data_IF_859678266078
#
_entry.id   IF_859678266078
#
_cell.length_a   1.000
_cell.length_b   1.000
_cell.length_c   1.000
_cell.angle_alpha   90.00
_cell.angle_beta   90.00
_cell.angle_gamma   90.00
#
_symmetry.space_group_name_H-M   'P 1'
#
loop_
_entity.id
_entity.type
_entity.pdbx_description
1 polymer ?
#
# COMPACT_ATOMS: atom_id res chain seq x y z
N UNK A 1 1.16 2.73 20.73
CA UNK A 1 0.45 2.45 19.71
C UNK A 1 1.52 2.61 18.72
N UNK A 2 1.00 1.28 17.57
CA UNK A 2 1.35 1.78 16.12
C UNK A 2 0.80 2.51 15.50
N UNK A 3 1.52 3.08 15.00
CA UNK A 3 0.90 4.70 13.56
C UNK A 3 1.50 3.86 12.07
N UNK A 4 0.31 3.73 11.55
CA UNK A 4 1.14 3.53 9.87
C UNK A 4 0.85 5.39 9.60
N UNK A 5 1.56 5.92 9.03
CA UNK A 5 1.59 6.88 8.19
C UNK A 5 1.32 6.51 6.65
N UNK A 6 -0.13 7.05 6.75
CA UNK A 6 -0.07 7.41 5.24
C UNK A 6 -1.23 8.79 4.42
N UNK A 7 -0.38 8.82 3.55
CA UNK A 7 0.73 9.12 2.50
C UNK A 7 1.86 9.90 2.16
N UNK A 8 2.58 9.99 2.17
CA UNK A 8 3.50 10.79 1.61
C UNK A 8 3.66 11.60 -0.05
N UNK A 9 3.54 10.46 -1.09
CA UNK A 9 3.37 10.82 -2.29
C UNK A 9 2.49 9.89 -2.96
N UNK A 10 0.98 10.56 -3.58
CA UNK A 10 0.01 9.94 -4.04
C UNK A 10 -0.43 10.71 -5.10
N UNK A 11 -0.84 10.63 -6.30
CA UNK A 11 -1.57 11.23 -7.34
C UNK A 11 -2.87 11.68 -7.01
N UNK A 12 -3.74 11.20 -5.67
CA UNK A 12 -5.10 11.34 -5.36
C UNK A 12 -4.83 12.29 -4.33
N UNK A 13 -6.03 13.25 -4.08
CA UNK A 13 -6.40 14.18 -3.06
C UNK A 13 -4.78 14.96 -2.72
N UNK A 14 -4.70 15.24 -4.11
CA UNK A 14 -3.30 16.50 -4.24
C UNK A 14 -4.14 17.78 -3.67
N UNK A 15 -3.05 18.93 -3.42
CA UNK A 15 -3.54 20.39 -3.43
C UNK A 15 -3.51 20.63 -4.91
N UNK A 16 -4.29 21.66 -5.56
CA UNK A 16 -4.55 21.97 -6.74
C UNK A 16 -3.39 22.17 -7.14
N UNK A 17 -2.61 23.17 -6.63
CA UNK A 17 -1.19 23.92 -7.18
C UNK A 17 -0.01 22.95 -7.74
N UNK A 18 -0.09 21.86 -7.37
CA UNK A 18 0.54 21.27 -7.04
C UNK A 18 0.83 20.36 -8.61
N UNK A 19 -0.33 20.69 -9.85
CA UNK A 19 -0.71 20.33 -11.14
C UNK A 19 -0.09 21.53 -11.72
N UNK A 20 0.31 22.63 -11.26
CA UNK A 20 0.72 23.57 -11.77
C UNK A 20 2.38 23.71 -11.71
N UNK A 21 3.38 22.74 -11.40
CA UNK A 21 4.91 22.76 -11.16
C UNK A 21 5.05 21.92 -11.87
N UNK A 22 5.96 22.51 -13.06
CA UNK A 22 6.11 21.47 -14.13
C UNK A 22 8.06 21.76 -14.44
N UNK A 23 8.42 22.00 -13.42
CA UNK A 23 9.83 22.34 -13.61
C UNK A 23 10.62 21.46 -12.77
N UNK A 24 11.38 20.07 -12.71
CA UNK A 24 12.07 19.23 -12.45
C UNK A 24 12.82 19.78 -10.76
N UNK A 25 12.84 20.64 -11.14
CA UNK A 25 13.89 21.16 -9.83
C UNK A 25 12.38 21.68 -8.91
N UNK A 26 11.62 22.37 -9.40
CA UNK A 26 10.31 22.96 -8.91
C UNK A 26 9.78 21.84 -7.96
N UNK A 27 9.37 20.51 -9.07
CA UNK A 27 8.91 19.27 -8.33
C UNK A 27 9.45 18.38 -7.58
N UNK A 28 10.66 18.37 -7.60
CA UNK A 28 11.95 17.60 -6.01
C UNK A 28 11.48 18.55 -5.30
N UNK A 29 11.30 19.73 -5.07
CA UNK A 29 11.88 20.32 -3.84
C UNK A 29 10.18 20.62 -2.88
N UNK A 30 9.28 20.17 -3.98
CA UNK A 30 8.07 19.56 -3.22
C UNK A 30 8.07 18.44 -2.69
N UNK A 31 8.34 17.48 -3.74
CA UNK A 31 8.38 16.40 -2.84
C UNK A 31 9.36 16.37 -1.49
N UNK A 32 10.01 16.56 -1.53
CA UNK A 32 11.27 16.53 -0.64
C UNK A 32 10.77 16.76 0.42
N UNK A 33 10.06 18.71 0.10
CA UNK A 33 9.65 19.60 1.42
C UNK A 33 8.57 19.07 2.05
N UNK A 34 7.53 18.05 1.17
CA UNK A 34 6.26 17.31 2.29
C UNK A 34 6.76 16.48 2.99
N UNK A 35 7.89 15.79 2.39
CA UNK A 35 8.34 14.57 2.86
C UNK A 35 9.02 15.00 4.02
N UNK A 36 10.07 15.78 4.35
CA UNK A 36 10.69 16.08 5.76
C UNK A 36 10.12 16.73 6.73
N UNK A 37 8.96 17.46 6.07
CA UNK A 37 8.06 18.23 6.90
C UNK A 37 7.28 17.19 7.30
N UNK A 38 6.47 16.04 7.16
CA UNK A 38 5.86 15.23 8.13
C UNK A 38 6.61 14.36 8.47
N UNK A 39 7.29 13.64 7.71
CA UNK A 39 8.40 12.80 8.79
C UNK A 39 9.06 13.39 9.55
N UNK A 40 9.69 14.54 9.20
CA UNK A 40 10.60 15.25 10.39
C UNK A 40 9.76 15.45 11.78
N UNK A 41 8.24 15.82 11.56
CA UNK A 41 7.74 16.46 12.76
C UNK A 41 7.04 14.78 13.43
N UNK A 42 7.28 14.16 12.67
CA UNK A 42 6.46 12.73 13.01
C UNK A 42 7.94 12.06 13.60
N UNK A 43 9.35 11.81 13.77
CA UNK A 43 10.29 11.16 13.70
C UNK A 43 9.81 10.05 15.08
N UNK A 44 9.91 8.88 15.14
CA UNK A 44 10.51 8.00 16.30
C UNK A 44 8.64 7.87 16.78
N UNK A 45 7.68 8.12 16.18
CA UNK A 45 6.14 7.97 16.64
C UNK A 45 5.77 7.49 15.71
N UNK A 46 5.99 7.26 14.09
CA UNK A 46 5.36 6.24 13.19
C UNK A 46 6.45 5.07 13.03
N UNK A 47 5.15 3.81 13.08
CA UNK A 47 6.22 2.51 13.11
C UNK A 47 6.50 2.44 11.35
N UNK A 48 5.51 2.74 10.35
CA UNK A 48 5.81 2.28 9.05
C UNK A 48 5.19 3.72 8.10
N UNK A 49 5.86 4.22 6.86
CA UNK A 49 5.18 5.08 6.19
C UNK A 49 4.99 4.90 5.16
N UNK A 50 3.87 4.77 4.40
CA UNK A 50 3.76 5.08 2.77
C UNK A 50 4.19 5.77 2.20
N UNK A 51 5.21 5.60 1.68
CA UNK A 51 5.98 6.72 1.17
C UNK A 51 5.18 7.10 0.07
N UNK A 52 5.09 5.60 -1.12
CA UNK A 52 4.42 6.50 -2.44
C UNK A 52 3.01 5.41 -2.31
N UNK A 53 2.27 5.45 -2.95
CA UNK A 53 0.77 5.38 -2.53
C UNK A 53 0.06 5.05 -4.49
N UNK A 54 0.14 3.25 -4.60
CA UNK A 54 -0.87 3.47 -5.99
C UNK A 54 0.68 4.20 -7.02
N UNK A 55 1.43 3.62 -7.80
CA UNK A 55 2.55 4.44 -8.74
C UNK A 55 2.45 3.68 -9.93
N UNK A 56 1.45 2.77 -9.91
CA UNK A 56 1.38 1.65 -10.71
C UNK A 56 0.13 1.69 -11.53
N UNK A 57 -0.10 1.38 -12.75
CA UNK A 57 -1.06 0.60 -13.72
C UNK A 57 -1.55 -1.07 -13.30
N UNK A 58 -2.96 -1.37 -13.91
CA UNK A 58 -3.06 -2.75 -14.10
C UNK A 58 -2.09 -3.67 -14.87
N UNK A 59 -1.61 -3.03 -15.63
CA UNK A 59 -0.30 -3.63 -16.45
C UNK A 59 0.98 -3.88 -16.13
N UNK A 60 1.21 -3.09 -14.58
CA UNK A 60 2.29 -2.86 -14.11
C UNK A 60 3.34 -1.52 -14.85
N UNK A 61 2.96 -1.17 -15.29
CA UNK A 61 4.20 0.30 -16.02
C UNK A 61 3.65 1.17 -14.65
N UNK A 62 4.67 2.05 -14.75
CA UNK A 62 4.27 3.42 -13.71
C UNK A 62 3.41 4.24 -14.32
N UNK A 63 2.57 4.57 -13.57
CA UNK A 63 1.20 6.05 -13.42
C UNK A 63 1.71 6.56 -13.65
N UNK A 64 1.19 7.52 -14.91
CA UNK A 64 1.28 8.86 -15.36
C UNK A 64 0.75 9.79 -14.63
N UNK A 65 1.18 10.38 -13.73
CA UNK A 65 0.79 11.36 -12.37
C UNK A 65 1.55 12.38 -12.45
N UNK A 66 0.96 13.88 -11.55
CA UNK A 66 1.77 14.65 -11.54
C UNK A 66 3.23 14.61 -11.59
N UNK A 67 3.61 13.36 -10.79
CA UNK A 67 5.06 13.97 -10.40
C UNK A 67 5.93 12.73 -11.74
N UNK A 68 5.25 11.97 -11.77
CA UNK A 68 6.03 11.07 -13.09
C UNK A 68 5.88 11.96 -14.28
N UNK A 69 5.02 12.64 -14.71
CA UNK A 69 4.81 13.64 -16.38
C UNK A 69 6.19 14.58 -16.23
N UNK A 70 6.83 15.14 -14.44
CA UNK A 70 8.25 15.79 -14.90
C UNK A 70 8.93 15.15 -14.43
N UNK A 71 9.02 14.15 -13.38
CA UNK A 71 10.20 13.82 -13.28
C UNK A 71 10.82 12.28 -13.66
N UNK A 72 9.77 12.08 -14.28
CA UNK A 72 9.90 10.58 -14.91
C UNK A 72 10.07 9.55 -13.40
N UNK A 73 10.33 7.90 -13.35
CA UNK A 73 10.53 7.38 -12.83
C UNK A 73 11.37 7.77 -11.07
N UNK A 74 12.30 8.57 -11.56
CA UNK A 74 12.96 9.38 -10.58
C UNK A 74 12.39 9.62 -9.21
N UNK A 75 11.08 9.98 -9.09
CA UNK A 75 10.35 11.00 -7.97
C UNK A 75 9.88 10.01 -6.67
N UNK A 76 10.53 8.34 -6.75
CA UNK A 76 10.02 7.58 -6.44
C UNK A 76 11.02 7.45 -4.98
N UNK A 77 12.64 7.57 -5.76
CA UNK A 77 13.80 7.33 -5.28
C UNK A 77 13.55 8.93 -4.36
N UNK A 78 14.03 9.99 -4.58
CA UNK A 78 13.42 10.95 -4.25
C UNK A 78 12.66 11.02 -3.76
N UNK A 79 11.51 10.59 -3.00
CA UNK A 79 10.41 10.61 -1.87
C UNK A 79 11.34 9.76 -1.05
N UNK A 80 11.39 8.88 -1.49
CA UNK A 80 12.39 7.47 -0.23
C UNK A 80 13.33 7.71 0.53
N UNK A 81 14.60 8.43 -0.46
CA UNK A 81 15.63 9.30 0.35
C UNK A 81 15.00 10.61 1.53
N UNK A 82 14.27 11.38 0.90
CA UNK A 82 14.32 12.43 1.92
C UNK A 82 13.35 11.81 3.12
N UNK A 83 12.86 10.77 2.74
CA UNK A 83 11.98 10.17 4.00
C UNK A 83 12.90 9.50 4.89
N UNK A 84 14.15 8.73 4.77
CA UNK A 84 15.15 8.31 5.39
C UNK A 84 15.50 9.34 5.68
N UNK A 85 16.26 10.05 5.47
CA UNK A 85 16.90 11.21 5.91
C UNK A 85 16.70 12.32 6.91
N UNK A 86 14.60 12.38 6.80
CA UNK A 86 14.02 12.61 8.22
C UNK A 86 13.87 11.90 9.15
N UNK A 87 13.67 10.70 8.69
CA UNK A 87 13.54 9.84 9.89
C UNK A 87 13.88 8.52 9.58
N UNK A 88 15.02 7.64 10.01
CA UNK A 88 16.59 7.21 10.01
C UNK A 88 15.84 6.00 10.25
N UNK A 89 14.43 5.88 11.46
CA UNK A 89 14.14 4.65 11.92
C UNK A 89 13.07 4.04 11.59
N UNK A 90 12.23 4.82 10.74
CA UNK A 90 10.86 4.93 10.14
C UNK A 90 11.16 3.49 9.05
N UNK A 91 10.48 2.43 9.10
CA UNK A 91 9.93 0.94 8.23
C UNK A 91 9.39 2.34 6.96
N UNK A 92 10.18 2.32 5.76
CA UNK A 92 9.97 2.84 4.60
C UNK A 92 9.18 1.63 3.47
N UNK A 93 7.75 2.15 3.70
CA UNK A 93 6.52 0.74 2.08
C UNK A 93 6.11 1.63 1.28
N UNK A 94 6.24 0.54 0.55
CA UNK A 94 5.08 1.22 -0.80
C UNK A 94 3.84 0.07 -1.01
N UNK A 95 2.94 1.13 -1.16
CA UNK A 95 1.42 0.83 -0.83
C UNK A 95 0.68 0.88 -2.27
N UNK A 96 0.09 -0.21 -2.31
CA UNK A 96 -1.00 -0.43 -3.86
C UNK A 96 -1.89 -1.18 -3.72
N UNK A 97 -2.81 -1.35 -4.72
CA UNK A 97 -4.28 -1.86 -4.84
C UNK A 97 -4.15 -3.39 -6.04
N UNK A 98 -4.86 -4.14 -5.94
CA UNK A 98 -4.88 -5.37 -7.00
C UNK A 98 -3.69 -6.04 -6.92
N UNK A 99 -2.71 -6.10 -6.23
CA UNK A 99 -1.99 -7.01 -5.75
C UNK A 99 -2.10 -8.46 -5.11
N UNK A 100 -3.81 -8.52 -5.17
CA UNK A 100 -3.78 -9.57 -4.31
C UNK A 100 -4.44 -10.86 -4.97
N UNK A 101 -3.89 -11.04 -6.25
CA UNK A 101 -4.04 -12.31 -7.06
C UNK A 101 -2.47 -12.93 -8.14
N UNK A 102 -1.77 -13.40 -8.16
CA UNK A 102 -0.66 -13.88 -8.54
C UNK A 102 -0.40 -13.95 -10.27
N UNK A 103 -1.53 -13.83 -10.73
CA UNK A 103 -2.47 -13.99 -11.96
C UNK A 103 -2.32 -12.28 -12.68
N UNK A 104 -2.49 -11.35 -11.65
CA UNK A 104 -2.57 -9.84 -12.00
C UNK A 104 -1.37 -9.34 -12.87
N UNK A 105 -1.33 -9.26 -14.37
CA UNK A 105 0.08 -8.14 -14.48
C UNK A 105 0.38 -7.45 -14.06
N UNK A 106 -0.19 -6.39 -12.92
CA UNK A 106 0.54 -5.59 -11.64
C UNK A 106 1.29 -6.26 -11.02
N UNK A 107 0.63 -7.33 -10.21
CA UNK A 107 1.67 -8.33 -9.33
C UNK A 107 3.18 -8.52 -10.04
N UNK A 108 3.10 -8.77 -11.04
CA UNK A 108 4.58 -9.51 -11.76
C UNK A 108 5.13 -7.95 -12.14
N UNK A 109 4.48 -7.09 -12.72
CA UNK A 109 5.26 -5.69 -13.60
C UNK A 109 5.82 -5.05 -12.42
N UNK A 110 4.78 -4.67 -11.05
CA UNK A 110 4.72 -3.67 -10.00
C UNK A 110 6.11 -3.79 -9.12
N UNK A 111 6.26 -5.33 -8.76
CA UNK A 111 7.46 -5.90 -7.44
C UNK A 111 8.42 -6.68 -7.57
N UNK A 112 8.36 -7.36 -8.72
CA UNK A 112 9.36 -8.13 -8.98
C UNK A 112 10.51 -7.15 -9.79
N UNK A 113 9.78 -5.97 -10.91
CA UNK A 113 10.75 -6.16 -11.62
C UNK A 113 11.49 -4.09 -11.29
N UNK A 114 10.24 -3.39 -10.90
CA UNK A 114 10.56 -1.81 -10.56
C UNK A 114 11.53 -1.87 -9.37
N UNK A 115 10.79 -2.58 -7.86
CA UNK A 115 11.36 -3.02 -6.43
C UNK A 115 12.65 -3.42 -6.53
N UNK A 116 13.20 -4.41 -7.25
CA UNK A 116 14.77 -5.42 -7.73
C UNK A 116 15.25 -4.20 -7.82
N UNK A 117 15.23 -2.99 -9.26
CA UNK A 117 15.53 -2.31 -10.15
C UNK A 117 16.01 -0.89 -8.80
N UNK A 118 14.86 -0.87 -8.10
CA UNK A 118 15.45 0.35 -7.26
C UNK A 118 16.11 -0.13 -5.89
N UNK A 119 15.85 -1.21 -5.08
CA UNK A 119 16.94 -1.78 -4.06
C UNK A 119 17.99 -2.01 -4.70
N UNK A 120 18.70 -2.16 -6.05
CA UNK A 120 19.85 -2.47 -6.68
C UNK A 120 20.43 -1.26 -6.76
N UNK A 121 19.14 -0.17 -6.87
CA UNK A 121 20.02 1.21 -7.12
C UNK A 121 20.20 1.81 -5.63
N UNK A 122 20.00 1.03 -4.47
CA UNK A 122 20.11 1.95 -3.41
C UNK A 122 19.09 2.28 -2.77
N UNK A 123 18.09 2.45 -3.56
CA UNK A 123 16.72 3.27 -3.04
C UNK A 123 16.50 2.39 -1.18
N UNK A 124 16.18 3.24 -0.49
CA UNK A 124 16.09 2.57 0.88
C UNK A 124 14.13 1.99 0.94
N UNK A 125 13.90 1.09 0.17
CA UNK A 125 12.71 0.82 0.43
C UNK A 125 12.60 -0.43 1.24
N UNK A 126 12.22 -0.50 2.35
CA UNK A 126 11.92 -1.90 3.28
C UNK A 126 10.82 -2.94 2.83
N UNK A 127 9.75 -2.36 2.47
CA UNK A 127 8.60 -3.25 3.11
C UNK A 127 7.68 -2.81 2.21
N UNK A 128 6.43 -3.33 1.76
CA UNK A 128 5.65 -3.31 1.33
C UNK A 128 4.03 -3.55 1.29
N UNK A 129 2.90 -2.79 0.81
CA UNK A 129 1.37 -2.89 1.49
C UNK A 129 1.06 -3.83 0.09
N UNK A 130 -0.10 -4.60 0.91
CA UNK A 130 -1.24 -4.98 -0.31
C UNK A 130 -2.69 -4.38 0.65
N UNK A 131 -3.15 -3.37 -0.41
CA UNK A 131 -4.25 -2.54 0.44
C UNK A 131 -5.57 -3.96 0.57
N UNK A 132 -5.69 -4.83 -0.21
CA UNK A 132 -6.57 -5.83 -0.19
C UNK A 132 -7.73 -5.42 0.07
N UNK A 133 -8.31 -4.60 -1.47
CA UNK A 133 -9.74 -4.25 -1.49
C UNK A 133 -10.57 -4.98 -2.04
N UNK A 134 -10.85 -6.36 -1.28
CA UNK A 134 -11.27 -7.26 -2.19
C UNK A 134 -12.58 -7.43 -2.35
N UNK A 135 -13.02 -7.77 -3.50
CA UNK A 135 -14.37 -8.60 -3.98
C UNK A 135 -15.07 -10.24 -3.20
N UNK A 136 -16.08 -10.41 -2.50
CA UNK A 136 -16.40 -11.39 -2.64
C UNK A 136 -16.09 -12.44 -3.55
N UNK A 137 -15.47 -13.51 -3.49
CA UNK A 137 -15.70 -14.92 -3.72
C UNK A 137 -16.42 -15.52 -5.02
N UNK A 138 -17.64 -14.53 -4.37
CA UNK A 138 -19.25 -15.04 -5.07
C UNK A 138 -19.08 -13.95 -6.48
N UNK A 139 -18.03 -13.32 -6.59
CA UNK A 139 -18.01 -12.41 -7.70
C UNK A 139 -17.62 -13.02 -8.82
N UNK A 140 -17.89 -12.56 -10.30
CA UNK A 140 -17.36 -12.70 -11.41
C UNK A 140 -15.36 -12.01 -11.50
N UNK A 141 -15.14 -11.49 -10.47
CA UNK A 141 -14.15 -10.64 -10.54
C UNK A 141 -12.74 -11.38 -10.00
N UNK A 142 -11.53 -11.68 -10.59
CA UNK A 142 -10.20 -12.62 -9.66
C UNK A 142 -9.39 -12.13 -8.65
N UNK A 143 -9.76 -11.02 -8.17
CA UNK A 143 -9.50 -10.20 -7.24
C UNK A 143 -9.84 -10.32 -5.96
N UNK A 144 -10.36 -11.42 -5.60
CA UNK A 144 -10.93 -12.10 -4.09
C UNK A 144 -9.78 -12.45 -3.23
N UNK A 145 -10.36 -12.62 -1.98
CA UNK A 145 -9.76 -13.78 -1.14
C UNK A 145 -8.88 -15.05 -1.06
N UNK A 146 -9.73 -15.72 -2.50
CA UNK A 146 -9.22 -16.78 -3.04
C UNK A 146 -7.51 -16.85 -3.35
N UNK A 147 -7.07 -15.65 -3.88
CA UNK A 147 -5.73 -15.30 -4.29
C UNK A 147 -4.92 -14.94 -4.08
N UNK A 148 -5.21 -14.25 -2.59
CA UNK A 148 -4.34 -13.72 -1.72
C UNK A 148 -3.11 -14.95 -1.18
N UNK A 149 -3.44 -16.07 -1.05
CA UNK A 149 -2.14 -16.88 -0.53
C UNK A 149 -1.31 -17.08 -1.73
N UNK A 150 -0.96 -17.26 -3.05
CA UNK A 150 -0.49 -16.58 -4.04
C UNK A 150 -0.15 -15.74 -4.14
N UNK A 151 -0.86 -14.70 -4.05
CA UNK A 151 -0.46 -13.36 -3.99
C UNK A 151 0.64 -12.90 -2.65
N UNK A 152 0.65 -12.99 -1.81
CA UNK A 152 1.39 -12.63 -0.35
C UNK A 152 2.39 -13.67 -0.71
N UNK A 153 2.46 -14.75 -1.24
CA UNK A 153 3.36 -15.77 -1.64
C UNK A 153 4.38 -15.08 -2.48
N UNK A 154 4.12 -14.71 -3.76
CA UNK A 154 4.79 -13.61 -4.52
C UNK A 154 5.48 -12.60 -4.22
N UNK A 155 4.78 -11.90 -3.47
CA UNK A 155 5.46 -10.75 -2.40
C UNK A 155 6.64 -11.16 -1.71
N UNK A 156 6.34 -12.20 -0.77
CA UNK A 156 7.53 -12.74 0.29
C UNK A 156 8.15 -13.36 -0.46
N UNK A 157 8.59 -13.83 -1.92
CA UNK A 157 9.48 -14.38 -3.18
C UNK A 157 10.33 -12.92 -3.23
N UNK A 158 9.77 -11.67 -3.04
CA UNK A 158 10.36 -10.52 -3.10
C UNK A 158 12.04 -10.01 -2.51
N UNK A 159 12.45 -8.90 -2.75
CA UNK A 159 13.42 -8.50 -1.76
C UNK A 159 13.14 -7.90 -0.61
N UNK A 160 11.76 -7.43 -0.07
CA UNK A 160 11.41 -6.89 0.69
C UNK A 160 11.64 -7.96 2.02
N UNK A 161 11.64 -7.14 3.24
CA UNK A 161 12.17 -7.21 4.56
C UNK A 161 10.90 -8.39 4.81
N UNK A 162 9.43 -6.97 4.93
CA UNK A 162 8.09 -7.44 5.79
C UNK A 162 7.36 -6.77 4.50
N UNK A 163 6.04 -7.57 4.49
CA UNK A 163 5.19 -6.99 3.81
C UNK A 163 3.83 -6.67 4.52
N UNK A 164 2.76 -6.60 4.40
CA UNK A 164 1.52 -6.18 4.89
C UNK A 164 0.54 -5.89 4.25
N UNK A 165 -0.91 -6.13 5.17
CA UNK A 165 -2.16 -6.11 4.57
C UNK A 165 -2.35 -4.57 4.94
N UNK A 166 -2.47 -3.71 4.62
CA UNK A 166 -2.55 -2.23 5.02
C UNK A 166 -4.36 -1.64 4.92
N UNK A 167 -5.07 -2.26 3.90
CA UNK A 167 -6.66 -1.31 4.29
C UNK A 167 -7.68 -2.58 3.83
N UNK A 168 -7.53 -3.75 4.84
CA UNK A 168 -8.46 -4.88 4.42
C UNK A 168 -9.72 -4.27 4.35
N UNK A 169 -10.56 -4.45 3.20
CA UNK A 169 -12.08 -4.67 3.29
C UNK A 169 -12.53 -6.28 2.57
N UNK A 170 -13.75 -6.43 2.35
CA UNK A 170 -14.00 -7.48 1.75
C UNK A 170 -15.75 -7.54 1.56
N UNK A 171 -16.43 -6.80 -0.06
CA UNK A 171 -17.01 -6.95 -0.09
C UNK A 171 -18.47 -7.77 0.72
N UNK A 172 -19.15 -7.62 1.20
CA UNK A 172 -20.19 -8.90 1.70
C UNK A 172 -19.99 -9.11 3.27
N UNK A 173 -18.42 -9.38 3.24
CA UNK A 173 -17.81 -9.07 5.29
C UNK A 173 -18.25 -10.81 5.56
N UNK A 174 -18.00 -11.88 4.55
CA UNK A 174 -17.97 -13.12 5.08
C UNK A 174 -16.94 -13.31 5.90
N UNK A 175 -17.18 -14.23 6.54
CA UNK A 175 -16.41 -14.18 7.80
C UNK A 175 -15.56 -15.30 7.37
N UNK A 176 -15.77 -16.26 6.87
CA UNK A 176 -14.95 -17.65 6.06
C UNK A 176 -13.52 -16.99 4.72
N UNK A 177 -14.20 -16.12 4.31
CA UNK A 177 -12.81 -15.34 3.72
C UNK A 177 -12.09 -14.28 4.57
N UNK A 178 -12.96 -13.14 5.55
CA UNK A 178 -11.92 -12.61 6.46
C UNK A 178 -10.81 -13.53 7.29
N UNK A 179 -11.41 -14.87 7.16
CA UNK A 179 -10.37 -16.11 8.16
C UNK A 179 -9.61 -16.33 7.06
N UNK A 180 -10.34 -16.48 5.93
CA UNK A 180 -8.81 -17.05 5.05
C UNK A 180 -7.81 -15.72 4.82
N UNK A 181 -8.05 -14.53 4.68
CA UNK A 181 -7.04 -13.70 4.21
C UNK A 181 -5.93 -13.33 5.41
N UNK A 182 -6.74 -13.45 6.85
CA UNK A 182 -6.01 -13.67 8.07
C UNK A 182 -5.32 -14.86 8.10
N UNK A 183 -5.37 -16.27 8.05
CA UNK A 183 -4.22 -17.19 7.79
C UNK A 183 -3.44 -16.89 7.06
N UNK A 184 -3.66 -16.19 5.67
CA UNK A 184 -2.77 -15.94 5.32
C UNK A 184 -1.57 -15.49 5.10
N UNK A 185 -1.80 -13.95 6.28
CA UNK A 185 -0.88 -13.74 6.70
C UNK A 185 -0.14 -14.31 7.66
N UNK A 186 -0.75 -15.17 9.10
CA UNK A 186 -0.16 -15.92 9.91
C UNK A 186 0.66 -16.47 9.59
N UNK A 187 0.54 -17.49 8.54
CA UNK A 187 0.94 -18.37 8.03
C UNK A 187 2.52 -17.88 6.53
N UNK A 188 2.64 -16.50 6.69
CA UNK A 188 3.59 -16.32 6.40
C UNK A 188 4.42 -15.05 6.92
N UNK A 189 5.65 -15.56 7.14
CA UNK A 189 6.86 -15.11 8.34
C UNK A 189 7.25 -13.55 7.95
N UNK A 190 6.90 -13.23 6.61
CA UNK A 190 7.46 -11.67 5.94
C UNK A 190 5.65 -10.94 6.42
N UNK A 191 4.70 -11.40 6.63
CA UNK A 191 3.85 -10.72 6.67
C UNK A 191 3.99 -10.13 8.21
N UNK A 192 3.47 -8.72 8.91
CA UNK A 192 3.86 -8.14 9.52
C UNK A 192 2.80 -7.97 10.33
N UNK A 193 1.57 -7.82 9.33
CA UNK A 193 0.33 -7.17 10.40
C UNK A 193 -0.81 -6.88 8.79
N UNK A 194 -2.26 -7.15 9.70
CA UNK A 194 -3.10 -6.83 8.87
C UNK A 194 -3.98 -5.34 9.26
N UNK A 195 -4.26 -3.97 8.66
CA UNK A 195 -5.05 -3.34 8.96
C UNK A 195 -6.12 -3.22 8.34
N UNK A 196 -7.62 -3.46 9.06
CA UNK A 196 -8.65 -3.27 8.43
C UNK A 196 -8.94 -1.66 8.10
N UNK A 197 -9.85 -2.06 7.28
CA UNK A 197 -10.25 -0.49 7.28
C UNK A 197 -11.58 -0.16 8.33
N UNK A 198 -11.87 0.89 8.32
CA UNK A 198 -12.94 1.24 9.94
C UNK A 198 -14.09 2.34 9.08
N UNK A 199 -13.52 2.48 7.82
CA UNK A 199 -14.69 3.47 7.63
C UNK A 199 -14.85 3.82 5.83
N UNK A 200 -14.99 1.96 5.35
CA UNK A 200 -14.97 1.95 4.24
C UNK A 200 -15.98 2.72 2.89
N UNK A 201 -15.25 3.21 1.72
CA UNK A 201 -15.79 3.81 0.80
C UNK A 201 -17.12 3.55 -0.27
N UNK A 202 -16.93 1.69 0.16
CA UNK A 202 -17.67 0.84 -0.43
C UNK A 202 -19.08 0.58 -0.05
N UNK A 203 -19.75 1.43 0.74
CA UNK A 203 -20.69 1.71 1.84
C UNK A 203 -21.74 -0.01 1.65
N UNK A 204 -21.85 -0.19 0.44
CA UNK A 204 -22.65 -1.39 0.10
C UNK A 204 -21.74 -2.12 -0.93
N UNK A 205 -21.55 -3.92 -0.41
CA UNK A 205 -22.34 -4.32 0.68
C UNK A 205 -21.80 -4.23 2.02
N UNK A 206 -21.68 -3.29 2.09
CA UNK A 206 -20.76 -3.72 4.14
C UNK A 206 -19.59 -4.66 3.96
N UNK A 207 -18.61 -4.02 3.63
CA UNK A 207 -17.56 -4.94 3.47
C UNK A 207 -16.46 -4.48 4.67
N UNK A 208 -17.03 -3.92 5.84
CA UNK A 208 -16.22 -4.13 7.14
C UNK A 208 -16.72 -5.09 8.27
N UNK A 209 -15.88 -5.26 9.06
CA UNK A 209 -15.84 -5.96 10.14
C UNK A 209 -17.21 -5.46 11.59
N UNK A 210 -17.54 -4.36 11.30
CA UNK A 210 -18.34 -4.16 12.19
C UNK A 210 -19.85 -3.55 11.61
N UNK A 211 -21.28 -3.27 12.11
CA UNK A 211 -22.13 -2.65 11.35
C UNK A 211 -22.33 -1.33 11.90
N UNK A 212 -23.21 -0.33 11.25
CA UNK A 212 -23.30 1.12 11.50
C UNK A 212 -23.26 1.43 12.73
N UNK A 213 -23.85 0.81 13.40
CA UNK A 213 -24.08 1.09 14.85
C UNK A 213 -22.81 0.30 16.39
N UNK A 214 -21.46 0.17 15.01
CA UNK A 214 -20.30 -0.49 15.89
C UNK A 214 -20.45 -1.17 16.70
N UNK A 215 -21.49 -2.13 16.61
CA UNK A 215 -21.88 -4.27 17.38
C UNK A 215 -20.92 -4.84 15.89
N UNK A 216 -20.01 -5.74 16.19
CA UNK A 216 -19.31 -6.86 15.85
C UNK A 216 -19.98 -7.92 14.57
N UNK A 217 -19.77 -7.37 13.50
CA UNK A 217 -20.23 -8.78 12.95
C UNK A 217 -19.57 -10.40 12.85
N UNK A 218 -19.80 -11.53 12.17
CA UNK A 218 -19.87 -12.86 12.44
C UNK A 218 -18.04 -12.84 12.26
N UNK A 219 -17.93 -11.85 10.87
CA UNK A 219 -16.24 -11.90 10.31
C UNK A 219 -15.69 -11.38 11.36
N UNK A 220 -15.85 -10.60 12.58
CA UNK A 220 -15.08 -10.12 13.24
C UNK A 220 -14.35 -10.90 14.19
N UNK A 221 -15.88 -11.62 14.83
CA UNK A 221 -15.15 -12.81 16.00
C UNK A 221 -14.34 -14.03 15.11
N UNK A 222 -14.48 -14.27 13.75
CA UNK A 222 -13.71 -15.18 13.18
C UNK A 222 -12.48 -15.17 13.09
N UNK A 223 -11.82 -13.75 13.21
CA UNK A 223 -10.68 -13.21 13.06
C UNK A 223 -9.61 -12.54 14.31
N UNK A 224 -9.79 -12.70 15.21
CA UNK A 224 -10.02 -12.49 17.16
C UNK A 224 -9.66 -13.49 17.32
#
# INVERSE_FOLDING_TARGET
KLVRGHTLVWYSQLPPWVNSVTTVNASTAVIQNKVKTEVGRCAGKIYTWDVANEVFNEDGSMLSDVYYKVLGEPYIPIAFAAARAADSNAKLHINDYNLDASIHAKLVAVIVAHVKKWIAAGVPVDDIGSQCHLQSTSSSQSWGPSGQPAALAALAASSFSEIAITELDIVGAAAVEYTTVTNTCLNQPKCVGITAWVDSWRASPTPLLFVSNYNSKVANTAVL
#
